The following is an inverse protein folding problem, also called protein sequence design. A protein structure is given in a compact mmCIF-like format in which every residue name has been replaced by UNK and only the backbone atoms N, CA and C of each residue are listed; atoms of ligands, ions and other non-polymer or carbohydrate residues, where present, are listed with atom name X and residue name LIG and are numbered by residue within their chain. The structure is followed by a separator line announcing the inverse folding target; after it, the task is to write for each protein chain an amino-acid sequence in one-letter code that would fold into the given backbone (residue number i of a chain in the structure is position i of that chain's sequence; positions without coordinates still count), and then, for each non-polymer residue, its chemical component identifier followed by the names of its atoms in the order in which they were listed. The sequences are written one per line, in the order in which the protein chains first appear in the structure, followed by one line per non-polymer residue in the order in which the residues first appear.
data_IF_104912905819
#
_entry.id   IF_104912905819
#
_cell.length_a   1.000
_cell.length_b   1.000
_cell.length_c   1.000
_cell.angle_alpha   90.00
_cell.angle_beta   90.00
_cell.angle_gamma   90.00
#
_symmetry.space_group_name_H-M   'P 1'
#
loop_
_entity.id
_entity.type
_entity.pdbx_description
1 polymer ?
#
# COMPACT_ATOMS: atom_id res chain seq x y z
N UNK A 1 22.96 8.63 21.35
CA UNK A 1 21.79 8.55 21.60
C UNK A 1 21.57 7.59 22.41
N UNK A 2 20.78 8.30 23.43
CA UNK A 2 20.14 7.45 24.66
C UNK A 2 19.50 6.03 24.54
N UNK A 3 20.03 5.05 25.17
CA UNK A 3 19.76 3.68 24.90
C UNK A 3 19.19 3.84 26.16
N UNK A 4 17.43 3.73 25.74
CA UNK A 4 16.03 3.33 26.60
C UNK A 4 16.02 1.82 26.94
N UNK A 5 16.20 1.51 28.27
CA UNK A 5 16.05 0.36 28.98
C UNK A 5 14.32 -0.51 29.53
N UNK A 6 14.46 -1.88 29.16
CA UNK A 6 13.23 -2.03 29.65
C UNK A 6 13.15 -2.18 31.46
N UNK A 7 12.05 -1.59 31.97
CA UNK A 7 11.99 -1.31 33.37
C UNK A 7 11.50 -2.95 33.75
N UNK A 8 11.54 -4.05 33.00
CA UNK A 8 11.15 -5.10 33.69
C UNK A 8 12.46 -6.16 33.93
N UNK A 9 13.48 -6.26 32.54
CA UNK A 9 14.87 -6.85 32.75
C UNK A 9 15.91 -6.37 32.99
N UNK A 10 16.02 -4.45 32.32
CA UNK A 10 16.75 -3.80 32.01
C UNK A 10 17.58 -4.16 30.73
N UNK A 11 17.15 -4.84 30.15
CA UNK A 11 17.18 -5.07 28.23
C UNK A 11 17.33 -3.93 28.11
N UNK A 12 18.38 -3.04 26.52
CA UNK A 12 17.61 -2.49 25.76
C UNK A 12 16.60 -2.73 24.94
N UNK A 13 15.81 -1.82 24.90
CA UNK A 13 14.37 -1.80 23.94
C UNK A 13 15.23 -1.24 22.48
N UNK A 14 14.35 -1.89 21.58
CA UNK A 14 14.62 -2.16 20.42
C UNK A 14 12.97 -1.26 19.80
N UNK A 15 13.29 -0.52 18.98
CA UNK A 15 12.08 0.62 18.23
C UNK A 15 11.74 -0.17 17.11
N UNK A 16 10.39 -0.86 17.07
CA UNK A 16 9.58 -1.27 16.08
C UNK A 16 9.18 0.55 15.16
N UNK A 17 10.07 0.44 14.43
CA UNK A 17 9.71 1.65 13.53
C UNK A 17 8.57 1.92 12.92
N UNK A 18 7.73 0.60 12.38
CA UNK A 18 6.93 0.66 11.32
C UNK A 18 5.79 0.94 12.76
N UNK A 19 5.23 0.62 13.80
CA UNK A 19 4.54 0.69 15.12
C UNK A 19 4.51 1.79 15.70
N UNK A 20 5.59 3.02 15.83
CA UNK A 20 6.01 3.48 16.74
C UNK A 20 5.77 3.30 18.20
N UNK A 21 6.26 2.02 18.52
CA UNK A 21 7.10 1.69 19.75
C UNK A 21 7.88 0.89 19.76
N UNK A 22 8.37 0.84 21.46
CA UNK A 22 9.72 0.31 22.38
C UNK A 22 9.24 -0.97 22.60
N UNK A 23 10.32 -2.41 21.73
CA UNK A 23 9.61 -3.63 22.75
C UNK A 23 11.17 -3.56 23.17
N UNK A 24 10.85 -4.67 24.26
CA UNK A 24 12.02 -5.44 24.88
C UNK A 24 11.99 -6.57 23.81
N UNK A 25 13.43 -7.62 23.56
CA UNK A 25 13.47 -8.37 23.09
C UNK A 25 13.78 -9.86 23.67
N UNK A 26 13.60 -9.42 25.16
CA UNK A 26 13.37 -10.68 25.98
C UNK A 26 12.63 -10.69 26.82
N UNK A 27 11.62 -10.15 26.79
CA UNK A 27 9.89 -9.96 27.86
C UNK A 27 9.22 -9.78 26.94
N UNK A 28 9.16 -9.07 25.93
CA UNK A 28 8.00 -8.41 24.88
C UNK A 28 6.88 -7.50 25.23
N UNK A 29 7.49 -6.78 25.89
CA UNK A 29 6.83 -5.76 27.02
C UNK A 29 7.30 -4.61 26.08
N UNK A 30 5.88 -3.87 25.62
CA UNK A 30 5.81 -2.79 24.96
C UNK A 30 5.46 -1.58 25.51
N UNK A 31 6.42 -0.65 25.37
CA UNK A 31 5.89 0.58 26.15
C UNK A 31 5.66 1.99 24.43
N UNK A 32 4.61 2.77 24.73
CA UNK A 32 3.97 3.54 24.07
C UNK A 32 5.11 4.34 23.24
N UNK A 33 5.46 5.16 22.56
CA UNK A 33 5.86 6.29 22.24
C UNK A 33 5.34 7.32 22.83
N UNK A 34 6.05 8.09 24.12
CA UNK A 34 5.65 8.75 24.37
C UNK A 34 5.93 10.18 23.80
N UNK A 35 4.76 11.16 23.54
CA UNK A 35 4.72 12.17 22.66
C UNK A 35 5.42 13.10 23.40
N UNK A 36 5.94 13.30 24.24
CA UNK A 36 6.77 14.41 25.00
C UNK A 36 7.97 14.32 24.46
N UNK A 37 8.99 13.31 23.72
CA UNK A 37 10.03 13.36 22.86
C UNK A 37 9.71 14.15 21.26
N UNK A 38 9.60 15.07 21.04
CA UNK A 38 9.00 15.90 19.65
C UNK A 38 10.42 15.61 19.15
N UNK A 39 11.35 15.40 19.13
CA UNK A 39 12.74 15.55 18.92
C UNK A 39 13.30 14.35 18.33
N UNK A 40 13.02 13.56 17.71
CA UNK A 40 13.00 12.44 16.85
C UNK A 40 11.47 11.79 16.11
N UNK A 41 10.66 12.90 15.41
CA UNK A 41 10.27 12.41 14.58
C UNK A 41 11.03 11.26 12.92
N UNK A 42 10.54 10.35 12.78
CA UNK A 42 11.37 9.87 11.45
C UNK A 42 10.69 11.09 10.54
N UNK A 43 11.76 11.70 9.95
CA UNK A 43 11.55 12.67 8.77
C UNK A 43 9.68 12.30 7.93
N UNK A 44 9.50 13.06 8.25
CA UNK A 44 7.55 12.75 7.18
C UNK A 44 7.73 13.69 6.37
N UNK A 45 7.66 13.59 5.03
CA UNK A 45 7.01 13.69 4.04
C UNK A 45 5.64 13.31 3.69
N UNK A 46 5.15 14.24 3.44
CA UNK A 46 3.47 14.23 3.51
C UNK A 46 2.92 13.28 4.08
N UNK A 47 3.20 13.19 5.64
CA UNK A 47 2.65 12.39 6.27
C UNK A 47 3.23 11.03 6.44
N UNK A 48 4.31 10.29 5.48
CA UNK A 48 4.45 9.18 5.25
C UNK A 48 6.12 9.42 6.09
N UNK A 49 5.91 8.05 6.39
CA UNK A 49 7.45 7.37 7.33
C UNK A 49 8.63 7.49 6.85
N UNK A 50 9.32 8.24 6.60
CA UNK A 50 10.85 8.04 6.27
C UNK A 50 11.61 7.04 6.48
N UNK A 51 11.17 6.48 7.78
CA UNK A 51 11.46 5.09 8.49
C UNK A 51 10.93 3.79 7.19
N UNK A 52 10.10 3.80 6.16
CA UNK A 52 9.48 2.98 5.43
C UNK A 52 9.83 3.14 4.04
N UNK A 53 9.83 4.67 3.66
CA UNK A 53 10.15 5.37 2.15
C UNK A 53 11.23 6.52 2.14
N UNK A 54 11.65 6.04 0.80
CA UNK A 54 12.48 6.39 0.31
C UNK A 54 11.95 7.11 -0.98
N UNK A 55 12.24 8.82 -0.82
CA UNK A 55 12.07 9.67 -1.62
C UNK A 55 12.86 10.40 -2.62
N UNK A 56 12.29 10.05 -3.86
CA UNK A 56 13.08 10.33 -5.11
C UNK A 56 12.49 12.06 -5.73
N UNK A 57 10.98 12.10 -5.73
CA UNK A 57 10.63 13.30 -5.96
C UNK A 57 10.51 13.89 -4.87
N UNK A 58 10.37 15.47 -5.48
CA UNK A 58 9.36 16.13 -4.30
C UNK A 58 8.15 16.34 -4.45
N UNK A 59 7.63 15.02 -3.71
CA UNK A 59 6.01 14.56 -3.27
C UNK A 59 5.59 16.12 -2.51
N UNK A 60 5.97 17.23 -1.90
CA UNK A 60 5.32 18.38 -1.70
C UNK A 60 4.63 18.99 -2.94
N UNK A 61 5.30 19.01 -4.22
CA UNK A 61 4.73 19.53 -5.19
C UNK A 61 3.86 18.51 -5.95
N UNK A 62 4.44 17.39 -5.97
CA UNK A 62 2.98 16.50 -6.37
C UNK A 62 1.80 16.42 -5.75
N UNK A 63 1.29 16.68 -4.52
CA UNK A 63 0.21 17.26 -3.49
C UNK A 63 -0.14 18.63 -3.98
N UNK A 64 0.44 19.53 -4.93
CA UNK A 64 -0.28 21.02 -5.64
C UNK A 64 -1.23 20.43 -5.70
N UNK A 65 -1.89 19.17 -6.90
CA UNK A 65 -3.20 19.07 -7.10
C UNK A 65 -4.24 18.39 -6.11
N UNK A 66 -5.29 18.33 -6.34
CA UNK A 66 -5.95 18.29 -5.18
C UNK A 66 -6.09 16.79 -4.82
N UNK A 67 -6.47 15.99 -6.24
CA UNK A 67 -6.82 14.34 -6.21
C UNK A 67 -5.34 13.63 -5.64
N UNK A 68 -4.37 14.15 -6.43
CA UNK A 68 -3.17 13.41 -5.61
C UNK A 68 -2.95 13.65 -3.88
N UNK A 69 -3.24 14.99 -3.81
CA UNK A 69 -3.15 15.26 -2.05
C UNK A 69 -3.90 14.42 -0.86
N UNK A 70 -5.44 14.01 -1.65
CA UNK A 70 -6.41 13.14 -1.42
C UNK A 70 -6.05 11.97 -1.23
N UNK A 71 -5.20 11.22 -2.48
CA UNK A 71 -4.72 9.87 -2.18
C UNK A 71 -3.49 9.95 -1.57
N UNK A 72 -2.35 10.63 -1.13
CA UNK A 72 -1.21 10.35 -0.27
C UNK A 72 -1.72 11.04 0.60
N UNK A 73 -3.18 11.86 1.36
CA UNK A 73 -3.25 11.81 2.77
C UNK A 73 -3.99 10.46 3.27
N UNK A 74 -5.37 10.13 2.18
CA UNK A 74 -5.45 8.91 2.46
C UNK A 74 -4.42 7.64 2.73
N UNK A 75 -3.45 7.73 1.71
CA UNK A 75 -2.42 6.62 2.46
C UNK A 75 -1.45 6.55 3.43
N UNK A 76 -1.35 7.77 3.50
CA UNK A 76 -0.69 8.25 5.13
C UNK A 76 -1.57 7.96 6.33
N UNK A 77 -2.87 8.24 6.37
CA UNK A 77 -3.98 7.85 7.09
C UNK A 77 -3.31 6.76 7.20
N UNK A 78 -3.37 5.69 6.61
CA UNK A 78 -4.01 4.05 6.32
C UNK A 78 -2.83 3.56 6.75
N UNK A 79 -1.09 4.01 6.66
CA UNK A 79 0.23 3.36 7.43
C UNK A 79 -0.42 4.08 8.20
N UNK A 80 -0.71 4.94 9.14
CA UNK A 80 -0.22 5.17 10.38
C UNK A 80 -1.24 4.82 10.85
N UNK A 81 -2.85 4.23 11.05
CA UNK A 81 -3.63 4.15 11.74
C UNK A 81 -3.98 2.48 11.51
N UNK A 82 -3.29 1.34 10.51
CA UNK A 82 -3.24 0.59 10.68
C UNK A 82 -1.77 -0.33 10.73
N UNK A 83 -2.11 -1.40 11.59
CA UNK A 83 -1.29 -2.35 11.75
C UNK A 83 -0.92 -3.41 10.31
N UNK A 84 -2.47 -3.61 9.43
CA UNK A 84 -2.52 -4.75 8.77
C UNK A 84 -2.71 -4.25 7.35
N UNK A 85 -2.49 -5.13 6.37
CA UNK A 85 -3.09 -4.54 4.92
C UNK A 85 -4.51 -5.32 5.12
N UNK A 86 -4.46 -6.42 6.01
CA UNK A 86 -6.31 -7.03 6.85
C UNK A 86 -7.07 -5.81 7.10
N UNK A 87 -6.92 -5.03 8.00
CA UNK A 87 -7.30 -4.14 8.66
C UNK A 87 -7.50 -2.65 7.08
N UNK A 88 -6.45 -2.32 6.64
CA UNK A 88 -6.92 -1.34 5.34
C UNK A 88 -7.80 -1.83 4.68
N UNK A 89 -8.48 -3.20 3.83
CA UNK A 89 -8.66 -3.87 3.21
C UNK A 89 -10.40 -3.95 4.20
N UNK A 90 -10.84 -4.24 5.55
CA UNK A 90 -11.93 -3.89 6.13
C UNK A 90 -11.99 -2.51 6.28
N UNK A 91 -11.35 -1.59 6.31
CA UNK A 91 -11.26 -0.33 5.99
C UNK A 91 -11.88 0.17 4.51
N UNK A 92 -11.56 0.03 3.88
CA UNK A 92 -11.73 0.19 2.39
C UNK A 92 -13.14 0.11 2.00
N UNK A 93 -13.65 -1.74 3.07
CA UNK A 93 -15.01 -2.53 2.63
C UNK A 93 -16.09 -1.95 3.27
N UNK A 94 -15.33 -1.38 4.14
CA UNK A 94 -16.40 -0.68 5.45
C UNK A 94 -16.63 0.69 5.21
N UNK A 95 -15.39 2.01 4.90
CA UNK A 95 -15.63 3.24 4.96
C UNK A 95 -15.66 3.69 4.10
N UNK A 96 -15.12 3.08 2.47
CA UNK A 96 -14.84 4.05 1.43
C UNK A 96 -16.01 3.43 0.23
N UNK A 97 -16.62 4.43 -0.81
CA UNK A 97 -17.24 4.18 -1.60
C UNK A 97 -16.71 3.29 -3.13
N UNK A 98 -17.05 2.48 -3.13
CA UNK A 98 -16.11 0.93 -4.22
C UNK A 98 -16.32 1.93 -5.59
N UNK A 99 -15.95 2.69 -6.53
CA UNK A 99 -15.34 2.94 -8.06
C UNK A 99 -16.37 2.25 -8.82
N UNK A 100 -17.09 2.78 -9.91
CA UNK A 100 -17.56 1.55 -10.64
C UNK A 100 -16.40 0.64 -11.48
N UNK A 101 -15.33 1.25 -11.80
CA UNK A 101 -14.74 0.37 -12.50
C UNK A 101 -13.78 -0.83 -11.04
N UNK A 102 -14.05 -0.76 -10.27
CA UNK A 102 -13.58 -1.41 -9.15
C UNK A 102 -14.39 -2.97 -8.72
N UNK A 103 -14.16 -4.00 -8.68
CA UNK A 103 -14.64 -5.22 -8.45
C UNK A 103 -14.07 -6.14 -7.21
N UNK A 104 -14.59 -6.58 -5.88
CA UNK A 104 -13.87 -7.23 -5.21
C UNK A 104 -15.18 -8.50 -4.68
N UNK A 105 -14.89 -9.38 -3.19
CA UNK A 105 -15.88 -10.03 -2.89
C UNK A 105 -17.20 -8.95 -2.08
N UNK A 106 -17.94 -9.69 -2.87
CA UNK A 106 -19.55 -9.32 -2.52
C UNK A 106 -19.89 -7.99 -3.28
N UNK A 107 -18.75 -7.11 -4.09
CA UNK A 107 -18.87 -6.25 -4.85
C UNK A 107 -18.91 -6.71 -6.62
N UNK A 108 -19.35 -6.94 -7.12
CA UNK A 108 -19.37 -7.11 -8.83
C UNK A 108 -18.48 -8.32 -9.16
N UNK A 109 -18.85 -8.94 -8.03
CA UNK A 109 -17.64 -10.24 -8.61
C UNK A 109 -17.92 -11.23 -9.90
N UNK A 110 -18.98 -11.01 -10.13
CA UNK A 110 -19.07 -11.38 -11.82
C UNK A 110 -18.18 -10.92 -13.30
N UNK A 111 -17.66 -9.43 -12.57
CA UNK A 111 -16.85 -8.92 -13.62
C UNK A 111 -15.08 -9.49 -13.59
N UNK A 112 -14.80 -10.11 -11.96
CA UNK A 112 -13.80 -10.94 -12.01
C UNK A 112 -13.77 -12.12 -12.68
N UNK A 113 -14.77 -13.04 -12.40
CA UNK A 113 -15.20 -14.28 -13.17
C UNK A 113 -14.96 -14.02 -14.23
N UNK A 114 -15.58 -13.73 -15.41
CA UNK A 114 -15.78 -13.35 -16.46
C UNK A 114 -13.71 -13.40 -17.20
N UNK A 115 -13.41 -12.84 -16.03
CA UNK A 115 -11.26 -12.31 -16.77
C UNK A 115 -10.54 -13.79 -15.95
N UNK A 116 -11.30 -14.05 -14.47
CA UNK A 116 -10.34 -15.28 -14.06
C UNK A 116 -9.42 -15.88 -14.62
N UNK A 117 -10.07 -16.36 -15.45
CA UNK A 117 -9.23 -17.29 -16.36
C UNK A 117 -7.60 -17.11 -17.36
N UNK A 118 -7.44 -15.63 -17.37
CA UNK A 118 -6.54 -14.51 -17.36
C UNK A 118 -5.48 -14.77 -16.92
N UNK A 119 -5.54 -14.80 -15.49
CA UNK A 119 -5.36 -14.51 -14.33
C UNK A 119 -4.70 -15.46 -12.99
N UNK A 120 -5.71 -16.39 -13.62
CA UNK A 120 -5.58 -17.26 -12.37
C UNK A 120 -4.65 -18.30 -11.96
N UNK A 121 -3.19 -18.74 -13.49
CA UNK A 121 -2.25 -19.26 -13.14
C UNK A 121 -1.35 -18.55 -12.50
N UNK A 122 -1.60 -17.10 -12.31
CA UNK A 122 -0.68 -16.84 -11.56
C UNK A 122 -0.63 -16.74 -10.10
N UNK A 123 -1.74 -16.98 -9.82
CA UNK A 123 -2.20 -17.24 -8.68
C UNK A 123 -2.02 -18.63 -7.51
N UNK A 124 -1.20 -18.53 -6.37
CA UNK A 124 -1.24 -19.91 -5.30
C UNK A 124 -2.83 -20.34 -5.12
N UNK A 125 -3.23 -21.53 -4.81
CA UNK A 125 -4.39 -21.78 -4.68
C UNK A 125 -5.00 -21.50 -3.20
N UNK A 126 -3.98 -20.82 -2.32
CA UNK A 126 -4.74 -20.23 -1.39
C UNK A 126 -4.88 -18.96 -1.19
N UNK A 127 -4.03 -18.57 -2.16
CA UNK A 127 -4.45 -17.28 -2.36
C UNK A 127 -5.95 -16.18 -2.77
N UNK A 128 -5.99 -15.32 -2.34
CA UNK A 128 -7.40 -14.52 -2.66
C UNK A 128 -7.53 -13.27 -3.16
N UNK A 129 -8.39 -13.03 -4.47
CA UNK A 129 -8.84 -11.47 -4.78
C UNK A 129 -8.91 -10.59 -4.07
N UNK A 130 -8.58 -9.65 -3.47
CA UNK A 130 -9.12 -8.34 -2.67
C UNK A 130 -9.63 -7.25 -3.36
N UNK A 131 -8.79 -7.05 -4.62
CA UNK A 131 -9.62 -5.98 -5.73
C UNK A 131 -9.24 -6.00 -6.76
N UNK A 132 -10.05 -6.38 -7.77
CA UNK A 132 -9.92 -6.19 -9.51
C UNK A 132 -10.20 -4.62 -10.00
N UNK A 133 -9.54 -4.25 -10.53
CA UNK A 133 -9.88 -2.62 -10.94
C UNK A 133 -9.40 -2.80 -12.73
N UNK A 134 -10.41 -2.51 -13.12
CA UNK A 134 -10.96 -2.26 -14.67
C UNK A 134 -9.89 -0.78 -15.09
N UNK A 135 -8.82 -1.04 -16.00
CA UNK A 135 -8.02 0.41 -16.62
C UNK A 135 -8.71 0.87 -17.90
N UNK A 136 -10.17 0.65 -18.54
CA UNK A 136 -10.63 1.52 -19.03
C UNK A 136 -12.48 0.82 -19.59
N UNK A 137 -13.00 2.37 -19.82
CA UNK A 137 -14.09 1.92 -20.68
C UNK A 137 -14.18 1.18 -21.85
N UNK A 138 -13.03 1.38 -22.93
CA UNK A 138 -13.15 0.70 -24.20
C UNK A 138 -12.06 -0.65 -24.05
N UNK A 139 -11.02 -1.08 -23.26
CA UNK A 139 -10.75 -2.30 -22.75
C UNK A 139 -11.44 -2.95 -21.82
N UNK A 140 -12.41 -2.84 -21.30
CA UNK A 140 -13.13 -3.91 -20.44
C UNK A 140 -12.73 -5.12 -20.68
N UNK A 141 -11.84 -5.81 -19.48
CA UNK A 141 -12.12 -7.23 -19.76
C UNK A 141 -10.04 -7.22 -20.35
N UNK A 142 -10.02 -6.60 -20.85
CA UNK A 142 -8.47 -6.54 -21.65
C UNK A 142 -7.05 -6.14 -21.28
N UNK A 143 -7.66 -4.95 -20.34
CA UNK A 143 -6.72 -4.51 -19.49
C UNK A 143 -7.01 -4.38 -18.25
N UNK A 144 -6.33 -4.38 -17.05
CA UNK A 144 -6.85 -4.62 -16.09
C UNK A 144 -5.66 -4.74 -15.02
N UNK A 145 -6.28 -4.59 -13.87
CA UNK A 145 -4.96 -5.04 -12.41
C UNK A 145 -5.80 -5.60 -11.36
N UNK A 146 -5.67 -6.75 -10.89
CA UNK A 146 -5.90 -7.71 -9.55
C UNK A 146 -4.54 -7.46 -8.63
N UNK A 147 -5.39 -7.27 -7.21
CA UNK A 147 -4.63 -7.42 -6.05
C UNK A 147 -5.04 -8.14 -5.22
N UNK A 148 -4.48 -8.96 -5.04
CA UNK A 148 -4.09 -10.16 -4.09
C UNK A 148 -3.76 -10.25 -2.40
N UNK A 149 -4.01 -10.69 -1.70
CA UNK A 149 -3.03 -10.71 -0.54
C UNK A 149 -1.42 -11.45 -0.60
N UNK A 150 -1.17 -12.02 -1.41
CA UNK A 150 0.29 -11.84 -2.09
C UNK A 150 1.16 -11.27 -3.31
N UNK A 151 0.45 -10.89 -3.79
CA UNK A 151 0.61 -10.17 -5.40
C UNK A 151 -0.19 -9.12 -5.76
N UNK A 152 0.49 -7.81 -6.57
CA UNK A 152 -0.07 -7.34 -7.66
C UNK A 152 -0.19 -8.16 -8.97
N UNK A 153 -1.36 -8.41 -9.83
CA UNK A 153 -1.24 -9.26 -11.06
C UNK A 153 -2.08 -7.67 -12.49
N UNK A 154 -1.38 -7.49 -13.38
CA UNK A 154 -1.57 -6.79 -14.43
C UNK A 154 -1.34 -7.69 -15.52
N UNK A 155 -2.69 -7.60 -16.32
CA UNK A 155 -2.96 -7.96 -17.68
C UNK A 155 -2.72 -7.00 -18.83
N UNK A 156 -2.55 -6.70 -19.91
CA UNK A 156 -2.63 -6.05 -20.78
C UNK A 156 -2.34 -6.80 -22.46
N UNK A 157 -3.92 -7.25 -22.65
CA UNK A 157 -4.58 -7.90 -23.53
C UNK A 157 -4.25 -9.35 -23.61
N UNK A 158 -2.96 -9.89 -24.09
CA UNK A 158 -1.94 -11.14 -23.85
C UNK A 158 -1.42 -11.80 -22.91
N UNK A 159 -0.63 -10.35 -22.38
CA UNK A 159 0.56 -10.30 -22.03
C UNK A 159 -0.49 -10.30 -20.15
N UNK A 160 0.26 -11.22 -19.33
CA UNK A 160 0.24 -11.35 -17.82
C UNK A 160 1.44 -11.70 -17.01
N UNK A 161 1.10 -10.18 -15.89
CA UNK A 161 2.55 -10.04 -15.08
C UNK A 161 1.94 -10.31 -14.01
N UNK A 162 2.94 -10.38 -12.72
CA UNK A 162 2.75 -10.93 -11.37
C UNK A 162 4.24 -10.15 -10.75
N UNK A 163 3.81 -9.21 -9.55
CA UNK A 163 4.49 -8.77 -8.68
C UNK A 163 3.98 -9.48 -7.18
N UNK A 164 4.98 -10.54 -6.71
CA UNK A 164 4.56 -10.49 -5.44
C UNK A 164 4.92 -9.19 -4.39
N UNK A 165 3.88 -9.05 -3.60
CA UNK A 165 3.88 -7.42 -2.76
C UNK A 165 5.42 -7.18 -2.15
N UNK A 166 6.29 -9.07 -1.74
CA UNK A 166 7.78 -8.60 -1.00
C UNK A 166 8.47 -8.03 -2.35
N UNK A 167 8.21 -7.86 -3.35
CA UNK A 167 9.03 -7.80 -4.56
C UNK A 167 8.70 -6.07 -4.96
N UNK A 168 7.89 -5.45 -4.60
CA UNK A 168 7.31 -4.27 -4.73
C UNK A 168 8.71 -3.50 -4.55
N UNK A 169 9.75 -3.01 -5.31
CA UNK A 169 10.87 -1.77 -4.65
C UNK A 169 10.73 -0.27 -4.68
N UNK A 170 9.49 -0.21 -5.63
CA UNK A 170 9.44 0.91 -5.73
C UNK A 170 7.87 1.36 -6.43
N UNK A 171 7.62 2.72 -6.07
CA UNK A 171 5.98 3.03 -6.42
C UNK A 171 6.35 4.71 -7.10
N UNK A 172 5.87 4.50 -8.30
CA UNK A 172 5.80 5.44 -9.32
C UNK A 172 5.02 6.55 -9.43
N UNK A 173 4.39 7.75 -9.21
CA UNK A 173 3.77 8.40 -9.31
C UNK A 173 3.57 8.74 -10.42
N UNK A 174 2.62 9.13 -11.40
CA UNK A 174 2.20 9.93 -12.25
C UNK A 174 0.93 10.74 -12.14
N UNK A 175 0.95 11.88 -12.17
CA UNK A 175 0.08 12.94 -11.38
C UNK A 175 -0.27 13.13 -13.65
N UNK A 176 -2.42 13.07 -13.20
CA UNK A 176 -3.04 13.73 -14.45
C UNK A 176 -3.67 14.30 -13.79
N UNK A 177 -4.24 15.63 -14.60
CA UNK A 177 -4.97 16.60 -13.97
C UNK A 177 -5.99 16.10 -13.53
N UNK A 178 -6.61 14.66 -13.63
CA UNK A 178 -7.65 14.28 -13.12
C UNK A 178 -7.64 12.91 -12.25
N UNK A 179 -6.50 12.34 -12.23
CA UNK A 179 -6.22 11.09 -11.56
C UNK A 179 -4.59 11.17 -11.33
N UNK A 180 -4.43 10.06 -10.12
CA UNK A 180 -2.73 10.01 -9.82
C UNK A 180 -2.86 8.38 -10.36
N UNK A 181 -2.19 8.25 -11.30
CA UNK A 181 -1.70 6.66 -11.52
C UNK A 181 -0.40 6.39 -10.90
N UNK A 182 -0.35 4.99 -10.31
CA UNK A 182 1.02 4.71 -9.81
C UNK A 182 0.88 3.42 -10.41
N UNK A 183 2.61 3.10 -10.32
CA UNK A 183 3.00 2.48 -11.10
C UNK A 183 4.13 1.14 -10.20
N UNK A 184 3.91 0.31 -10.21
CA UNK A 184 5.14 -0.66 -9.28
C UNK A 184 5.87 -1.35 -10.22
N UNK A 185 7.35 -0.52 -9.24
CA UNK A 185 9.03 -0.98 -9.79
C UNK A 185 9.11 -0.55 -10.96
N UNK A 186 8.23 1.10 -11.18
CA UNK A 186 8.69 2.04 -12.18
C UNK A 186 8.04 1.62 -13.55
N UNK A 187 7.63 0.52 -13.45
CA UNK A 187 6.94 0.15 -14.60
C UNK A 187 5.65 0.60 -15.70
N UNK A 188 5.53 1.22 -16.81
CA UNK A 188 3.98 1.50 -16.87
C UNK A 188 3.37 0.49 -17.58
N UNK A 189 3.83 -0.17 -17.71
CA UNK A 189 2.45 -1.86 -17.57
C UNK A 189 2.16 -2.46 -16.14
N UNK A 190 2.28 -1.94 -15.26
CA UNK A 190 2.12 -2.08 -14.06
C UNK A 190 1.69 -1.16 -13.16
N UNK A 191 0.62 -0.33 -14.09
CA UNK A 191 0.23 0.64 -13.57
C UNK A 191 -1.36 0.10 -12.60
N UNK A 192 -1.42 0.94 -11.20
CA UNK A 192 -2.64 0.70 -10.58
C UNK A 192 -3.81 2.01 -10.72
N UNK A 193 -4.09 2.09 -11.70
CA UNK A 193 -4.82 3.38 -12.76
C UNK A 193 -6.62 3.52 -12.25
N UNK A 194 -7.13 4.79 -13.00
CA UNK A 194 -8.22 4.72 -13.13
C UNK A 194 -9.02 4.77 -12.02
N UNK A 195 -8.77 5.11 -10.60
CA UNK A 195 -9.52 4.76 -9.70
C UNK A 195 -9.89 5.56 -9.76
N UNK A 196 -11.41 6.67 -9.57
CA UNK A 196 -11.96 7.78 -10.00
C UNK A 196 -12.49 7.90 -8.01
N UNK A 197 -11.73 7.43 -7.15
CA UNK A 197 -11.90 8.09 -6.07
C UNK A 197 -10.66 7.88 -5.47
N UNK A 198 -9.94 9.10 -5.00
CA UNK A 198 -8.72 9.60 -4.38
C UNK A 198 -8.47 8.89 -2.89
N UNK A 199 -9.38 8.55 -1.98
CA UNK A 199 -9.62 8.36 -1.41
C UNK A 199 -9.01 6.57 -0.89
N UNK A 200 -9.65 6.10 -1.97
CA UNK A 200 -10.05 4.54 -2.26
C UNK A 200 -8.39 4.08 -2.62
N UNK A 201 -7.66 5.30 -3.70
CA UNK A 201 -6.67 4.80 -4.36
C UNK A 201 -5.75 4.98 -3.49
N UNK A 202 -5.83 5.87 -2.52
CA UNK A 202 -4.90 5.97 -1.46
C UNK A 202 -4.38 4.75 -0.11
N UNK A 203 -5.91 4.42 -0.35
CA UNK A 203 -6.04 2.92 0.78
C UNK A 203 -5.52 1.72 0.08
N UNK A 204 -5.97 1.47 -1.18
CA UNK A 204 -5.48 0.52 -1.89
C UNK A 204 -3.74 0.77 -2.12
N UNK A 205 -3.02 1.61 -2.20
CA UNK A 205 -1.70 1.84 -2.14
C UNK A 205 -1.10 1.35 -0.81
N UNK A 206 -1.75 2.07 0.24
CA UNK A 206 -1.42 1.84 1.72
C UNK A 206 -1.42 -0.19 2.19
N UNK A 207 -2.33 -0.42 1.68
CA UNK A 207 -2.62 -2.00 1.72
C UNK A 207 -1.97 -2.67 0.69
N UNK A 208 -1.26 -2.65 -0.27
CA UNK A 208 -0.21 -2.97 -0.97
C UNK A 208 1.43 -2.90 -0.29
N UNK A 209 1.59 -1.36 0.20
CA UNK A 209 2.64 -1.34 1.09
C UNK A 209 2.57 -2.01 2.45
N UNK A 210 1.12 -2.26 2.98
CA UNK A 210 1.67 -3.08 4.46
C UNK A 210 1.68 -4.54 4.10
N UNK A 211 1.32 -5.02 3.02
CA UNK A 211 1.22 -6.63 2.41
C UNK A 211 2.75 -6.86 2.46
N UNK A 212 3.29 -5.52 1.81
CA UNK A 212 4.62 -6.10 1.14
C UNK A 212 5.50 -6.11 2.58
N UNK A 213 5.48 -5.13 3.50
CA UNK A 213 5.90 -5.10 4.72
C UNK A 213 5.60 -6.49 5.88
N UNK A 214 4.65 -7.28 5.33
CA UNK A 214 4.21 -8.28 6.49
C UNK A 214 5.00 -9.41 6.10
N UNK A 215 5.25 -9.71 4.51
CA UNK A 215 5.76 -10.59 3.75
C UNK A 215 6.90 -10.48 3.79
N UNK A 216 7.83 -9.23 3.98
CA UNK A 216 9.16 -9.36 4.48
C UNK A 216 9.37 -8.09 5.30
N UNK A 217 9.61 -8.28 6.48
CA UNK A 217 9.57 -7.13 7.56
C UNK A 217 10.85 -6.50 7.55
N UNK A 218 12.11 -7.14 6.76
CA UNK A 218 13.18 -6.57 7.01
C UNK A 218 13.48 -6.45 5.46
N UNK A 219 12.74 -5.99 4.51
CA UNK A 219 12.69 -5.56 3.61
C UNK A 219 13.44 -4.32 3.14
N UNK A 220 14.18 -3.58 1.83
CA UNK A 220 14.41 -2.65 2.01
C UNK A 220 13.28 -1.61 1.89
N UNK A 221 13.57 -0.11 2.17
CA UNK A 221 12.53 0.93 1.83
C UNK A 221 11.99 0.81 0.46
N UNK A 222 10.48 1.26 0.52
CA UNK A 222 9.79 1.47 -0.52
C UNK A 222 10.02 2.42 -1.41
N UNK A 223 10.94 2.99 -2.35
CA UNK A 223 11.01 4.34 -3.29
C UNK A 223 9.85 4.80 -3.85
N UNK A 224 9.33 6.37 -2.90
CA UNK A 224 8.65 6.60 -4.01
C UNK A 224 9.12 7.87 -5.08
N UNK A 225 8.76 7.70 -5.88
CA UNK A 225 9.19 7.93 -7.41
C UNK A 225 8.37 8.95 -8.28
#
# INVERSE_FOLDING_TARGET
MEVKKCDNCGANLEFVRQKNYWICPYCDTKYAFDADNRTQHPEECCGLNSGLFEFEKDLVKATGKRHTKDCINTMAYCMRSFDTGKEVEEYIYQKLTFPDDISAKGIREERIDKVRSLFEREMDPDEHVIVYGNKGLFSQGKEFYVVTDKRCIFVNRKKCQSVLHKNIASLKLQEDANYSNWYVNDDYEKGIISVGNPEYQGALIAMICLLSYEQDPDREKIRIV
#
